data_IF_531208996201
#
_entry.id   IF_531208996201
#
_cell.length_a   1.000
_cell.length_b   1.000
_cell.length_c   1.000
_cell.angle_alpha   90.00
_cell.angle_beta   90.00
_cell.angle_gamma   90.00
#
_symmetry.space_group_name_H-M   'P 1'
#
loop_
_entity.id
_entity.type
_entity.pdbx_description
1 polymer ?
#
# COMPACT_ATOMS: atom_id res chain seq x y z
N UNK A 1 15.88 26.19 0.89
CA UNK A 1 14.18 25.22 0.88
C UNK A 1 13.97 24.12 1.98
N UNK A 2 13.41 24.26 2.71
CA UNK A 2 13.05 22.99 3.77
C UNK A 2 12.55 21.46 2.85
N UNK A 3 13.34 20.51 3.38
CA UNK A 3 13.21 18.96 2.90
C UNK A 3 11.69 18.77 3.19
N UNK A 4 11.24 18.30 2.35
CA UNK A 4 10.00 17.74 2.17
C UNK A 4 9.69 16.55 3.45
N UNK A 5 8.99 16.46 4.55
CA UNK A 5 9.53 15.50 5.32
C UNK A 5 8.55 14.17 4.72
N UNK A 6 8.56 12.63 4.87
CA UNK A 6 8.27 11.73 4.21
C UNK A 6 7.78 11.06 5.68
N UNK A 7 6.31 11.23 5.28
CA UNK A 7 5.52 10.66 6.93
C UNK A 7 4.20 9.55 5.85
N UNK A 8 4.50 8.89 7.07
CA UNK A 8 3.46 7.12 6.70
C UNK A 8 2.29 7.55 8.08
N UNK A 9 1.32 6.77 7.68
CA UNK A 9 0.53 6.12 8.70
C UNK A 9 0.42 4.61 8.86
N UNK A 10 0.05 3.80 9.93
CA UNK A 10 -0.62 2.78 9.28
C UNK A 10 -2.22 2.58 9.31
N UNK A 11 -2.71 1.56 8.63
CA UNK A 11 -3.93 2.04 8.41
C UNK A 11 -4.14 0.43 8.58
N UNK A 12 -5.09 0.38 9.67
CA UNK A 12 -5.61 -0.65 10.70
C UNK A 12 -6.87 -1.01 10.53
N UNK A 13 -7.10 -2.22 10.95
CA UNK A 13 -8.75 -2.87 10.87
C UNK A 13 -10.08 -2.34 11.34
N UNK A 14 -9.27 -1.09 12.63
CA UNK A 14 -10.13 -0.56 13.65
C UNK A 14 -10.60 0.99 12.69
N UNK A 15 -9.86 0.81 11.63
CA UNK A 15 -10.56 2.32 10.52
C UNK A 15 -11.54 1.79 10.00
N UNK A 16 -11.87 0.81 10.00
CA UNK A 16 -12.86 -0.34 9.10
C UNK A 16 -14.06 -0.45 9.81
N UNK A 17 -13.59 -0.98 11.07
CA UNK A 17 -14.12 -1.54 12.38
C UNK A 17 -14.18 -1.30 13.67
N UNK A 18 -15.12 -0.22 14.63
CA UNK A 18 -14.30 0.03 15.59
C UNK A 18 -14.37 -1.00 16.45
N UNK A 19 -13.50 -1.08 17.54
CA UNK A 19 -12.81 -1.73 18.77
C UNK A 19 -12.42 -3.17 18.03
N UNK A 20 -12.00 -3.24 17.20
CA UNK A 20 -10.85 -4.18 16.54
C UNK A 20 -9.63 -3.77 17.21
N UNK A 21 -9.05 -4.98 18.05
CA UNK A 21 -7.66 -4.98 18.46
C UNK A 21 -6.43 -5.54 17.16
N UNK A 22 -5.38 -5.16 16.91
CA UNK A 22 -4.64 -5.06 15.91
C UNK A 22 -4.00 -6.19 16.38
N UNK A 23 -3.55 -7.23 15.65
CA UNK A 23 -2.86 -8.63 16.14
C UNK A 23 -1.13 -8.16 15.89
N UNK A 24 -0.07 -8.52 17.12
CA UNK A 24 1.09 -8.25 17.55
C UNK A 24 1.85 -8.85 16.16
N UNK A 25 1.86 -10.14 16.29
CA UNK A 25 2.67 -10.02 14.78
C UNK A 25 1.98 -10.20 13.47
N UNK A 26 1.30 -9.21 13.36
CA UNK A 26 0.66 -8.36 11.60
C UNK A 26 1.88 -8.52 11.15
N UNK A 27 1.59 -8.28 9.82
CA UNK A 27 1.84 -6.98 8.72
C UNK A 27 1.57 -5.85 9.18
N UNK A 28 2.39 -4.73 8.99
CA UNK A 28 1.93 -3.28 9.15
C UNK A 28 1.57 -3.01 8.02
N UNK A 29 0.79 -2.53 7.65
CA UNK A 29 0.14 -2.09 6.14
C UNK A 29 0.68 -0.65 6.09
N UNK A 30 0.78 0.45 5.09
CA UNK A 30 1.19 1.11 5.62
C UNK A 30 1.00 2.23 4.17
N UNK A 31 0.33 3.93 4.36
CA UNK A 31 0.05 4.72 3.36
C UNK A 31 1.34 5.73 3.44
N UNK A 32 1.64 6.36 2.75
CA UNK A 32 2.00 7.81 2.94
C UNK A 32 1.06 8.61 3.04
N UNK A 33 1.32 9.50 3.57
CA UNK A 33 0.38 10.81 4.08
C UNK A 33 0.71 11.89 3.08
N UNK A 34 0.44 12.59 2.23
CA UNK A 34 0.34 13.93 1.90
C UNK A 34 0.30 15.22 2.61
N UNK A 35 -0.22 15.55 3.89
CA UNK A 35 -0.17 16.12 5.37
C UNK A 35 0.64 15.30 6.47
N UNK A 36 2.21 15.97 6.49
CA UNK A 36 2.65 15.99 7.99
C UNK A 36 1.87 15.44 9.17
N UNK A 37 0.36 16.17 9.52
CA UNK A 37 -0.78 16.39 10.06
C UNK A 37 -1.67 15.63 10.45
N UNK A 38 -2.12 14.84 9.36
CA UNK A 38 -3.37 14.63 8.72
C UNK A 38 -3.18 12.92 8.42
N UNK A 39 -3.77 12.10 9.07
CA UNK A 39 -3.92 10.66 9.16
C UNK A 39 -5.15 10.52 7.91
N UNK A 40 -5.75 11.24 7.66
CA UNK A 40 -6.75 11.05 6.56
C UNK A 40 -6.21 11.76 5.48
N UNK A 41 -5.14 12.13 5.08
CA UNK A 41 -4.43 12.19 3.96
C UNK A 41 -3.42 11.59 3.51
N UNK A 42 -3.58 10.15 4.70
CA UNK A 42 -3.14 9.09 3.26
C UNK A 42 -3.29 8.40 2.09
N UNK A 43 -2.43 8.75 1.21
CA UNK A 43 -2.69 8.67 -0.23
C UNK A 43 -4.04 7.56 -0.79
N UNK A 44 -3.75 6.23 0.08
CA UNK A 44 -5.13 5.35 -0.06
C UNK A 44 -6.15 5.40 0.24
N UNK A 45 -6.46 6.85 1.08
CA UNK A 45 -7.53 7.03 1.40
C UNK A 45 -8.36 8.35 0.55
N UNK A 46 -7.19 8.69 0.30
CA UNK A 46 -7.42 9.93 -0.52
C UNK A 46 -8.11 9.25 -2.41
N UNK A 47 -7.26 8.21 -2.60
CA UNK A 47 -7.49 7.33 -3.33
C UNK A 47 -9.15 6.83 -3.51
N UNK A 48 -9.24 6.43 -2.67
CA UNK A 48 -10.33 5.92 -2.50
C UNK A 48 -11.99 6.57 -2.62
N UNK A 49 -11.54 8.32 -1.77
CA UNK A 49 -11.92 8.88 -1.96
C UNK A 49 -12.39 9.37 -3.35
N UNK A 50 -11.59 9.48 -3.97
CA UNK A 50 -11.92 10.19 -5.18
C UNK A 50 -12.70 8.71 -6.16
N UNK A 51 -12.66 7.96 -5.78
CA UNK A 51 -13.64 6.97 -6.34
C UNK A 51 -14.85 7.30 -5.93
N UNK A 52 -15.96 6.38 -7.00
CA UNK A 52 -17.50 6.56 -6.98
C UNK A 52 -18.44 5.17 -6.98
N UNK A 53 -19.20 5.52 -6.11
CA UNK A 53 -20.37 4.10 -6.25
C UNK A 53 -19.71 2.99 -6.45
N UNK A 54 -19.95 2.05 -7.13
CA UNK A 54 -19.42 0.77 -6.93
C UNK A 54 -17.79 0.48 -6.38
N UNK A 55 -16.78 1.35 -7.48
CA UNK A 55 -15.62 1.43 -7.06
C UNK A 55 -15.05 1.58 -6.02
N UNK A 56 -15.83 2.31 -5.35
CA UNK A 56 -15.69 2.99 -3.41
C UNK A 56 -16.01 1.86 -2.84
N UNK A 57 -17.10 1.50 -3.11
CA UNK A 57 -17.68 0.54 -2.00
C UNK A 57 -16.59 -0.83 -2.33
N UNK A 58 -15.89 -0.91 -2.99
CA UNK A 58 -15.41 -2.39 -3.91
C UNK A 58 -13.89 -1.81 -3.05
N UNK A 59 -13.33 -0.91 -3.29
CA UNK A 59 -11.85 -0.37 -2.81
C UNK A 59 -12.07 0.04 -0.95
N UNK A 60 -12.85 0.04 -0.37
CA UNK A 60 -13.23 -0.17 0.96
C UNK A 60 -13.31 -1.69 1.63
N UNK A 61 -13.92 -2.81 0.65
CA UNK A 61 -14.33 -3.70 0.99
C UNK A 61 -12.73 -4.46 0.71
N UNK A 62 -11.69 -4.32 -0.07
CA UNK A 62 -11.14 -4.93 -0.78
C UNK A 62 -9.88 -4.52 0.25
N UNK A 63 -10.11 -3.15 0.48
CA UNK A 63 -8.89 -3.06 1.51
C UNK A 63 -9.20 -3.40 3.10
N UNK A 64 -10.33 -3.50 3.84
CA UNK A 64 -10.67 -4.44 4.83
C UNK A 64 -9.90 -5.72 4.69
N UNK A 65 -10.30 -6.45 3.34
CA UNK A 65 -9.98 -7.59 3.30
C UNK A 65 -8.81 -7.66 3.56
N UNK A 66 -7.67 -7.23 3.30
CA UNK A 66 -6.47 -6.87 3.24
C UNK A 66 -5.89 -6.59 4.41
N UNK A 67 -6.60 -5.76 5.07
CA UNK A 67 -6.24 -5.97 6.48
C UNK A 67 -6.40 -6.86 7.05
N UNK A 68 -7.60 -7.35 7.15
CA UNK A 68 -7.69 -8.71 7.84
C UNK A 68 -6.47 -9.98 7.59
N UNK A 69 -6.00 -10.15 6.34
CA UNK A 69 -5.10 -10.85 6.15
C UNK A 69 -4.03 -10.46 6.96
N UNK A 70 -3.50 -8.96 6.84
CA UNK A 70 -2.21 -8.64 7.05
C UNK A 70 -1.90 -9.05 8.91
N UNK A 71 -3.28 -9.51 9.09
CA UNK A 71 -3.50 -9.76 10.91
C UNK A 71 -2.63 -11.06 10.90
N UNK A 72 -2.77 -12.35 9.77
CA UNK A 72 -2.59 -13.86 9.72
C UNK A 72 -0.88 -13.43 10.27
N UNK A 73 -0.10 -12.28 9.96
CA UNK A 73 1.66 -12.37 9.86
C UNK A 73 1.95 -12.91 9.02
N UNK A 74 1.68 -13.41 7.29
CA UNK A 74 1.94 -14.58 6.60
C UNK A 74 1.96 -13.16 5.08
N UNK A 75 2.86 -13.69 4.60
CA UNK A 75 2.96 -12.79 3.24
C UNK A 75 1.40 -13.59 2.50
N UNK A 76 0.78 -12.36 1.99
CA UNK A 76 -0.25 -12.71 1.52
C UNK A 76 -0.43 -13.29 0.23
N UNK A 77 0.55 -13.89 -0.60
CA UNK A 77 0.84 -14.66 -1.76
C UNK A 77 0.40 -15.77 -1.01
N UNK A 78 0.72 -16.50 -0.07
CA UNK A 78 0.76 -17.44 1.27
C UNK A 78 -0.55 -18.01 1.63
N UNK A 79 -1.45 -16.82 1.43
CA UNK A 79 -2.48 -16.60 2.39
C UNK A 79 -4.21 -16.85 0.92
N UNK A 80 -4.06 -16.29 -0.22
CA UNK A 80 -4.62 -16.31 -1.15
C UNK A 80 -4.24 -16.74 -2.43
N UNK A 81 -5.06 -17.07 -3.27
CA UNK A 81 -4.78 -17.41 -4.35
C UNK A 81 -4.23 -16.85 -5.55
N UNK A 82 -3.12 -17.26 -6.56
CA UNK A 82 -2.83 -16.67 -7.69
C UNK A 82 -3.63 -15.66 -8.38
N UNK A 83 -5.27 -15.67 -8.25
CA UNK A 83 -5.93 -14.79 -9.17
C UNK A 83 -6.26 -13.42 -7.95
N UNK A 84 -5.59 -13.91 -6.85
CA UNK A 84 -6.25 -12.52 -5.90
C UNK A 84 -4.51 -12.20 -5.13
N UNK A 85 -3.84 -12.37 -5.32
CA UNK A 85 -2.52 -12.12 -5.62
C UNK A 85 -1.31 -12.48 -6.31
N UNK A 86 -0.93 -11.56 -7.16
CA UNK A 86 0.60 -12.26 -7.88
C UNK A 86 0.93 -10.71 -7.88
N UNK A 87 2.35 -10.51 -8.42
CA UNK A 87 2.87 -9.86 -9.00
C UNK A 87 2.01 -9.23 -9.89
N UNK A 88 2.58 -8.02 -9.51
CA UNK A 88 1.65 -6.40 -10.17
C UNK A 88 2.18 -6.26 -12.03
N UNK A 89 3.27 -6.25 -11.91
CA UNK A 89 4.02 -6.34 -12.82
C UNK A 89 5.57 -7.13 -13.00
N UNK A 90 6.40 -6.83 -13.72
CA UNK A 90 7.74 -7.48 -13.75
C UNK A 90 8.71 -6.59 -12.95
N UNK A 91 9.21 -7.53 -12.15
CA UNK A 91 9.93 -6.30 -11.50
C UNK A 91 10.99 -5.65 -11.75
N UNK A 92 11.76 -4.50 -11.09
CA UNK A 92 12.21 -3.49 -11.79
C UNK A 92 13.41 -3.31 -11.22
N UNK A 93 14.61 -2.82 -11.44
CA UNK A 93 15.58 -2.76 -11.36
C UNK A 93 15.68 -1.01 -9.88
N UNK A 94 15.91 -1.17 -8.89
CA UNK A 94 15.88 0.15 -8.04
C UNK A 94 17.31 0.50 -7.63
N UNK A 95 17.66 1.71 -7.60
CA UNK A 95 18.56 2.29 -7.68
C UNK A 95 19.25 2.85 -6.40
N UNK A 96 18.03 3.05 -5.23
CA UNK A 96 18.01 2.69 -3.80
C UNK A 96 18.83 1.88 -3.06
N UNK A 97 18.09 0.58 -3.36
CA UNK A 97 18.56 -0.64 -3.28
C UNK A 97 19.82 -1.70 -4.07
N UNK A 98 19.61 -0.64 -4.88
CA UNK A 98 20.92 -1.65 -5.91
C UNK A 98 20.58 -3.16 -6.28
N UNK A 99 19.37 -3.39 -6.39
CA UNK A 99 18.91 -4.68 -6.53
C UNK A 99 17.19 -5.09 -7.39
N UNK A 100 16.50 -5.78 -7.93
CA UNK A 100 15.20 -5.98 -8.29
C UNK A 100 14.49 -5.73 -6.92
N UNK A 101 13.69 -5.06 -7.32
CA UNK A 101 12.32 -4.82 -6.29
C UNK A 101 10.67 -5.43 -7.09
N UNK A 102 9.79 -5.70 -5.94
CA UNK A 102 8.78 -6.19 -7.03
C UNK A 102 7.36 -5.73 -6.05
N UNK A 103 6.60 -5.37 -7.04
CA UNK A 103 5.53 -4.37 -6.76
C UNK A 103 4.62 -5.67 -6.81
N UNK A 104 3.70 -6.15 -5.94
CA UNK A 104 2.35 -6.75 -5.63
C UNK A 104 1.02 -6.46 -5.99
N UNK A 105 0.20 -7.03 -6.48
CA UNK A 105 -1.37 -7.03 -6.19
C UNK A 105 -1.95 -7.85 -5.77
N UNK A 106 -3.26 -7.12 -5.11
CA UNK A 106 -4.29 -7.43 -4.31
C UNK A 106 -5.46 -7.10 -5.20
N UNK A 107 -6.55 -8.36 -5.77
CA UNK A 107 -7.24 -8.16 -6.28
C UNK A 107 -8.87 -8.22 -6.12
N UNK A 108 -9.34 -7.34 -5.48
CA UNK A 108 -11.14 -7.62 -5.48
C UNK A 108 -11.77 -6.81 -6.51
N UNK A 109 -12.66 -7.60 -6.65
CA UNK A 109 -13.56 -6.91 -7.73
C UNK A 109 -12.70 -6.24 -8.89
N UNK A 110 -13.04 -5.34 -9.34
CA UNK A 110 -12.51 -4.36 -10.27
C UNK A 110 -10.98 -3.45 -9.81
N UNK A 111 -11.09 -3.76 -8.30
CA UNK A 111 -9.99 -3.01 -7.62
C UNK A 111 -8.49 -3.51 -7.95
N UNK A 112 -7.67 -2.61 -7.32
CA UNK A 112 -6.67 -3.15 -7.81
C UNK A 112 -5.73 -2.20 -6.66
N UNK A 113 -5.59 -3.56 -5.53
CA UNK A 113 -4.21 -2.54 -4.85
C UNK A 113 -3.17 -2.96 -4.56
N UNK A 114 -2.23 -2.02 -5.35
CA UNK A 114 -0.43 -2.48 -5.54
C UNK A 114 0.26 -1.99 -4.12
N UNK A 115 1.14 -3.17 -3.73
CA UNK A 115 1.64 -3.11 -2.54
C UNK A 115 3.06 -3.52 -3.05
N UNK A 116 3.85 -3.23 -1.97
CA UNK A 116 5.20 -3.64 -1.80
C UNK A 116 5.84 -4.52 0.33
N UNK A 117 6.29 -5.43 -0.37
CA UNK A 117 6.83 -6.14 1.00
C UNK A 117 7.87 -5.10 1.68
N UNK A 118 8.06 -4.75 2.72
CA UNK A 118 9.32 -3.55 2.57
C UNK A 118 9.81 -4.50 4.31
N UNK A 119 10.86 -4.06 4.55
CA UNK A 119 11.49 -4.68 5.95
C UNK A 119 10.75 -5.05 6.93
N UNK A 120 10.48 -5.99 7.60
CA UNK A 120 10.43 -5.44 9.64
C UNK A 120 8.68 -6.07 9.25
N UNK A 121 8.31 -6.43 8.51
CA UNK A 121 7.25 -6.94 8.39
C UNK A 121 5.98 -5.38 8.15
N UNK A 122 6.89 -5.29 6.86
CA UNK A 122 5.97 -3.81 6.81
C UNK A 122 4.86 -3.83 5.27
N UNK A 123 4.10 -3.80 5.28
CA UNK A 123 3.72 -3.30 3.70
C UNK A 123 3.22 -2.27 3.23
N UNK A 124 3.96 -1.69 1.95
CA UNK A 124 3.69 -0.47 1.97
C UNK A 124 2.36 -0.54 0.56
N UNK A 125 1.49 0.28 0.60
CA UNK A 125 0.42 0.49 0.08
C UNK A 125 1.05 1.60 -1.54
N UNK A 126 1.48 0.80 -2.48
CA UNK A 126 1.82 1.83 -3.29
C UNK A 126 0.79 2.83 -4.35
N UNK A 127 0.10 2.08 -4.58
CA UNK A 127 -0.99 2.32 -5.80
C UNK A 127 -2.66 1.61 -5.53
N UNK A 128 -3.37 2.65 -5.63
CA UNK A 128 -4.90 1.91 -5.62
C UNK A 128 -5.93 2.49 -6.53
N UNK A 129 -6.40 1.54 -7.47
CA UNK A 129 -6.99 2.10 -8.67
C UNK A 129 -7.85 0.68 -9.05
N UNK A 130 -9.57 1.78 -9.71
CA UNK A 130 -10.12 1.13 -10.93
C UNK A 130 -9.39 0.61 -11.84
N UNK A 131 -9.53 -0.92 -12.11
CA UNK A 131 -9.20 -1.35 -13.29
C UNK A 131 -10.28 -2.22 -14.13
N UNK A 132 -9.95 -1.20 -15.50
CA UNK A 132 -10.95 -1.47 -16.55
C UNK A 132 -10.35 -2.71 -17.81
N UNK A 133 -9.00 -2.87 -17.87
CA UNK A 133 -7.97 -3.37 -18.63
C UNK A 133 -7.62 -4.63 -18.18
N UNK A 134 -7.23 -5.42 -18.83
CA UNK A 134 -6.52 -6.53 -18.76
C UNK A 134 -5.26 -6.20 -18.17
N UNK A 135 -4.43 -5.15 -18.67
CA UNK A 135 -3.27 -4.73 -18.12
C UNK A 135 -3.20 -3.60 -17.62
N UNK A 136 -2.00 -2.95 -16.66
CA UNK A 136 -1.88 -1.90 -15.84
C UNK A 136 -1.36 -0.69 -16.90
N UNK A 137 -1.93 0.70 -16.85
CA UNK A 137 -1.30 1.70 -17.66
C UNK A 137 0.05 1.69 -17.09
N UNK A 138 1.14 2.77 -18.12
CA UNK A 138 2.32 2.94 -17.75
C UNK A 138 2.40 3.92 -17.04
N UNK A 139 1.26 4.44 -16.56
CA UNK A 139 1.29 5.41 -15.95
C UNK A 139 1.15 4.91 -14.76
N UNK A 140 0.15 4.05 -14.33
CA UNK A 140 -0.21 3.48 -13.12
C UNK A 140 1.50 2.26 -12.51
N UNK A 141 1.59 2.04 -13.42
CA UNK A 141 2.74 1.22 -13.21
C UNK A 141 4.19 2.61 -12.57
N UNK A 142 4.08 3.42 -13.63
CA UNK A 142 5.27 4.18 -12.78
C UNK A 142 4.70 5.08 -11.51
N UNK A 143 3.85 4.94 -11.55
CA UNK A 143 3.21 5.57 -9.83
C UNK A 143 3.47 4.67 -9.00
N UNK A 144 3.08 3.65 -8.97
CA UNK A 144 3.51 2.48 -7.48
C UNK A 144 5.18 2.28 -7.94
N UNK A 145 6.18 1.88 -8.94
CA UNK A 145 7.37 2.34 -9.00
C UNK A 145 8.08 3.45 -7.93
N UNK A 146 7.21 4.54 -8.32
CA UNK A 146 7.69 5.83 -7.76
C UNK A 146 7.51 6.05 -6.32
N UNK A 147 6.40 5.45 -5.68
CA UNK A 147 6.10 5.09 -4.04
C UNK A 147 7.13 4.37 -3.62
N UNK A 148 7.47 3.13 -4.19
CA UNK A 148 8.50 2.21 -3.77
C UNK A 148 9.99 3.14 -3.54
N UNK A 149 10.34 3.88 -4.51
CA UNK A 149 11.47 4.25 -4.60
C UNK A 149 11.75 5.38 -3.38
N UNK A 150 10.40 6.41 -2.88
CA UNK A 150 10.48 7.23 -2.34
C UNK A 150 10.51 6.16 -1.20
N UNK A 151 9.78 5.43 -0.46
CA UNK A 151 9.42 4.99 0.65
C UNK A 151 10.58 4.91 0.93
N UNK A 152 11.77 3.91 0.17
CA UNK A 152 13.33 3.20 0.12
C UNK A 152 13.71 4.39 0.60
N UNK A 153 13.70 5.24 -0.06
CA UNK A 153 14.82 6.53 -0.26
C UNK A 153 14.47 7.55 1.13
N UNK A 154 13.42 7.55 1.64
CA UNK A 154 13.36 8.19 2.86
C UNK A 154 13.82 6.97 3.96
N UNK A 155 13.47 5.70 3.94
CA UNK A 155 13.85 5.10 4.93
C UNK A 155 15.27 4.90 5.16
N UNK A 156 15.96 5.22 4.45
CA UNK A 156 17.87 4.97 4.20
C UNK A 156 18.10 6.90 4.45
N UNK A 157 17.72 7.42 4.52
CA UNK A 157 17.99 9.13 5.09
C UNK A 157 18.28 9.11 6.38
N UNK A 158 18.63 10.57 6.68
CA UNK A 158 19.23 11.04 8.02
C UNK A 158 18.16 10.63 9.16
N UNK A 159 16.50 11.64 8.17
CA UNK A 159 15.51 11.48 8.99
C UNK A 159 14.95 10.13 9.20
N UNK A 160 15.13 9.18 8.33
CA UNK A 160 14.51 8.13 8.08
C UNK A 160 13.00 8.32 8.34
N UNK A 161 12.21 7.32 8.58
CA UNK A 161 10.50 7.07 8.22
C UNK A 161 9.74 7.83 9.54
N UNK A 162 8.87 8.89 9.21
CA UNK A 162 8.51 9.40 10.06
C UNK A 162 6.59 8.61 10.04
N UNK A 163 6.42 8.70 11.53
CA UNK A 163 5.02 8.18 11.42
C UNK A 163 3.85 9.06 12.23
N UNK A 164 2.74 8.94 11.50
CA UNK A 164 1.46 10.01 11.66
C UNK A 164 0.52 8.27 12.75
N UNK A 165 -0.01 8.98 13.81
CA UNK A 165 -0.22 7.93 14.95
C UNK A 165 -2.23 8.22 14.72
#
# INVERSE_FOLDING_TARGET
MAKQMYVLTEIRVSDFEAGVVSAQGRFKVVSPCSDSESRASAKVFEAVNGMQGNDQRQALAGLKMLLKLAQLGKPFNQLADKKTVHEAFESFYCGVTKKNETVWRYRHGDIRILFYYAADKVVLLAHTLPKRTDKLSAKDINQAKQAVVDFLTASRSAAGLQWIE
#
